data_IF_189965734521
#
_entry.id   IF_189965734521
#
_cell.length_a   1.000
_cell.length_b   1.000
_cell.length_c   1.000
_cell.angle_alpha   90.00
_cell.angle_beta   90.00
_cell.angle_gamma   90.00
#
_symmetry.space_group_name_H-M   'P 1'
#
loop_
_entity.id
_entity.type
_entity.pdbx_description
1 polymer ?
#
# COMPACT_ATOMS: atom_id res chain seq x y z
N UNK A 1 -0.29 35.35 3.63
CA UNK A 1 -1.41 34.91 3.01
C UNK A 1 -2.57 33.95 3.65
N UNK A 2 -3.64 33.68 3.93
CA UNK A 2 -4.59 33.12 4.53
C UNK A 2 -4.23 31.88 3.75
N UNK A 3 -3.93 30.24 3.55
CA UNK A 3 -4.49 29.45 3.05
C UNK A 3 -6.24 29.12 2.94
N UNK A 4 -6.92 29.08 1.75
CA UNK A 4 -8.07 28.74 1.92
C UNK A 4 -8.09 27.08 2.11
N UNK A 5 -8.96 26.89 2.97
CA UNK A 5 -8.68 25.36 3.83
C UNK A 5 -9.67 24.62 2.82
N UNK A 6 -9.54 23.42 2.14
CA UNK A 6 -10.61 23.16 1.04
C UNK A 6 -11.67 22.72 1.64
N UNK A 7 -12.69 23.92 1.30
CA UNK A 7 -14.39 23.51 2.01
C UNK A 7 -15.06 22.21 1.17
N UNK A 8 -15.54 21.23 1.85
CA UNK A 8 -15.78 20.34 1.58
C UNK A 8 -17.67 20.78 1.37
N UNK A 9 -17.86 20.18 -0.08
CA UNK A 9 -19.44 20.43 -0.41
C UNK A 9 -20.50 20.05 0.43
N UNK A 10 -21.12 20.83 0.90
CA UNK A 10 -22.53 20.57 2.20
C UNK A 10 -23.15 19.71 1.57
N UNK A 11 -23.24 19.14 0.65
CA UNK A 11 -24.29 18.16 0.34
C UNK A 11 -24.18 16.84 0.38
N UNK A 12 -22.64 16.61 1.14
CA UNK A 12 -22.92 14.97 0.93
C UNK A 12 -23.47 14.53 2.06
N UNK A 13 -24.29 13.39 2.59
CA UNK A 13 -25.46 13.61 3.43
C UNK A 13 -24.40 12.41 4.40
N UNK A 14 -24.51 12.48 5.85
CA UNK A 14 -23.94 11.53 6.52
C UNK A 14 -23.00 9.87 5.61
N UNK A 15 -21.53 9.98 5.43
CA UNK A 15 -21.59 9.01 4.98
C UNK A 15 -21.74 7.57 6.03
N UNK A 16 -22.33 6.78 5.08
CA UNK A 16 -23.26 5.99 5.90
C UNK A 16 -21.92 4.95 6.45
N UNK A 17 -20.45 4.90 5.48
CA UNK A 17 -19.92 4.00 5.79
C UNK A 17 -18.88 4.99 6.39
N UNK A 18 -19.16 5.93 7.25
CA UNK A 18 -17.97 6.33 8.99
C UNK A 18 -18.47 5.88 9.35
N UNK A 19 -20.02 5.46 10.10
CA UNK A 19 -20.81 5.36 11.45
C UNK A 19 -20.64 3.72 11.42
N UNK A 20 -20.78 2.88 10.21
CA UNK A 20 -21.31 1.63 10.22
C UNK A 20 -19.73 0.95 9.28
N UNK A 21 -19.46 -0.33 9.40
CA UNK A 21 -18.28 -1.13 9.16
C UNK A 21 -18.79 -1.20 7.57
N UNK A 22 -18.14 -1.08 6.59
CA UNK A 22 -18.68 -1.76 4.94
C UNK A 22 -18.75 -3.26 5.12
N UNK A 23 -19.67 -3.96 4.04
CA UNK A 23 -18.72 -5.44 4.53
C UNK A 23 -17.54 -5.24 3.94
N UNK A 24 -17.02 -5.00 2.76
CA UNK A 24 -15.45 -5.19 2.52
C UNK A 24 -14.75 -5.04 4.00
N UNK A 25 -14.87 -4.19 4.83
CA UNK A 25 -14.59 -3.78 6.23
C UNK A 25 -14.48 -4.87 7.55
N UNK A 26 -15.79 -5.78 7.38
CA UNK A 26 -16.28 -6.46 8.16
C UNK A 26 -15.37 -7.54 8.08
N UNK A 27 -14.76 -7.98 7.07
CA UNK A 27 -13.65 -9.45 7.07
C UNK A 27 -12.46 -9.01 7.85
N UNK A 28 -12.02 -7.84 7.67
CA UNK A 28 -10.61 -7.24 8.28
C UNK A 28 -10.97 -7.16 9.92
N UNK A 29 -12.07 -6.84 10.62
CA UNK A 29 -12.92 -6.99 12.03
C UNK A 29 -12.55 -8.23 12.30
N UNK A 30 -13.68 -9.24 11.50
CA UNK A 30 -13.77 -10.61 12.14
C UNK A 30 -12.28 -11.54 12.01
N UNK A 31 -10.96 -10.84 11.11
CA UNK A 31 -9.80 -11.30 11.45
C UNK A 31 -8.86 -10.47 12.41
N UNK A 32 -9.31 -9.14 13.55
CA UNK A 32 -8.60 -7.97 14.08
C UNK A 32 -7.75 -9.36 14.97
N UNK A 33 -8.42 -10.50 15.71
CA UNK A 33 -7.81 -11.09 16.61
C UNK A 33 -6.80 -11.69 16.70
N UNK A 34 -6.71 -12.90 15.35
CA UNK A 34 -5.66 -13.25 14.42
C UNK A 34 -4.26 -12.88 13.93
N UNK A 35 -5.14 -11.60 13.46
CA UNK A 35 -3.89 -10.54 12.89
C UNK A 35 -2.83 -10.13 14.06
N UNK A 36 -3.80 -9.75 15.35
CA UNK A 36 -2.92 -9.42 16.68
C UNK A 36 -1.86 -10.70 16.77
N UNK A 37 -2.32 -11.45 16.95
CA UNK A 37 -1.84 -12.74 17.80
C UNK A 37 -0.53 -13.02 16.71
N UNK A 38 -0.72 -12.67 15.31
CA UNK A 38 0.54 -13.16 14.36
C UNK A 38 1.28 -11.92 14.68
N UNK A 39 0.62 -11.08 15.07
CA UNK A 39 1.66 -9.70 15.15
C UNK A 39 1.83 -8.41 14.59
N UNK A 40 0.67 -8.51 13.65
CA UNK A 40 -0.24 -7.38 13.69
C UNK A 40 -1.56 -6.52 14.01
N UNK A 41 -0.86 -5.81 14.73
CA UNK A 41 -1.80 -4.55 14.82
C UNK A 41 -3.07 -3.65 13.83
N UNK A 42 -4.25 -3.93 14.05
CA UNK A 42 -5.27 -3.16 12.70
C UNK A 42 -5.44 -1.88 13.40
N UNK A 43 -5.49 -0.60 12.99
CA UNK A 43 -6.11 0.21 13.37
C UNK A 43 -7.33 0.67 14.39
N UNK A 44 -7.73 0.87 15.02
CA UNK A 44 -9.08 0.48 16.23
C UNK A 44 -10.28 0.93 15.90
N UNK A 45 -10.34 1.40 14.60
CA UNK A 45 -11.69 1.10 13.68
C UNK A 45 -12.38 -0.53 13.57
N UNK A 46 -10.98 -1.24 13.67
CA UNK A 46 -11.35 -2.77 12.69
C UNK A 46 -11.18 -3.37 14.63
N UNK A 47 -11.29 -3.16 15.51
CA UNK A 47 -11.25 -3.43 16.70
C UNK A 47 -12.90 -4.20 17.19
N UNK A 48 -12.91 -4.86 17.57
CA UNK A 48 -14.00 -5.57 18.36
C UNK A 48 -14.61 -4.68 18.78
N UNK A 49 -15.43 -4.41 18.92
CA UNK A 49 -16.64 -3.18 19.76
C UNK A 49 -16.13 -1.75 19.67
N UNK A 50 -15.48 -1.63 18.35
CA UNK A 50 -15.22 -0.27 18.32
C UNK A 50 -16.72 0.93 18.14
N UNK A 51 -16.09 1.71 18.97
CA UNK A 51 -17.45 2.92 18.86
C UNK A 51 -16.47 4.11 17.67
N UNK A 52 -17.18 4.97 17.20
CA UNK A 52 -16.75 6.18 16.32
C UNK A 52 -16.30 7.35 17.31
N UNK A 53 -14.53 7.52 17.29
CA UNK A 53 -14.19 8.70 18.58
C UNK A 53 -14.96 9.79 17.70
N UNK A 54 -15.94 10.33 17.02
CA UNK A 54 -16.56 11.41 17.17
C UNK A 54 -17.50 11.93 17.41
N UNK A 55 -18.32 10.53 18.16
CA UNK A 55 -19.58 10.22 19.23
C UNK A 55 -19.26 11.19 20.51
N UNK A 56 -17.92 10.38 21.05
CA UNK A 56 -17.56 10.87 22.36
C UNK A 56 -16.71 12.36 22.28
N UNK A 57 -16.22 13.29 21.26
CA UNK A 57 -15.93 14.22 21.07
C UNK A 57 -16.75 14.70 20.09
N UNK A 58 -15.91 16.69 20.50
CA UNK A 58 -16.89 17.42 19.32
C UNK A 58 -16.36 17.44 18.01
N UNK A 59 -15.42 16.68 17.70
CA UNK A 59 -15.11 16.70 16.32
C UNK A 59 -15.75 16.21 14.89
N UNK A 60 -15.79 17.04 14.11
CA UNK A 60 -16.07 16.45 13.09
C UNK A 60 -15.67 15.25 12.49
N UNK A 61 -16.74 14.10 12.16
CA UNK A 61 -15.83 12.83 11.67
C UNK A 61 -14.89 12.86 10.94
N UNK A 62 -15.00 13.67 9.49
CA UNK A 62 -13.96 13.49 7.96
C UNK A 62 -12.58 14.00 9.19
N UNK A 63 -12.78 14.80 10.39
CA UNK A 63 -11.34 15.29 11.20
C UNK A 63 -10.80 13.91 12.13
N UNK A 64 -11.62 12.81 12.17
CA UNK A 64 -11.27 11.83 12.90
C UNK A 64 -10.28 10.36 12.05
N UNK A 65 -9.29 9.76 12.77
CA UNK A 65 -8.43 9.04 11.55
C UNK A 65 -9.29 7.72 11.80
N UNK A 66 -10.13 7.39 12.50
CA UNK A 66 -11.52 6.25 12.45
C UNK A 66 -12.19 6.32 11.83
N UNK A 67 -11.92 7.44 10.83
CA UNK A 67 -13.31 7.75 9.88
C UNK A 67 -12.78 7.53 8.47
N UNK A 68 -11.55 6.96 8.46
CA UNK A 68 -10.89 7.04 7.06
C UNK A 68 -10.87 5.43 6.20
N UNK A 69 -11.49 5.33 5.70
CA UNK A 69 -11.56 3.82 5.07
C UNK A 69 -10.66 3.22 4.29
N UNK A 70 -10.26 2.25 3.82
CA UNK A 70 -9.77 1.74 3.18
C UNK A 70 -10.47 2.00 1.24
N UNK A 71 -9.46 2.12 0.34
CA UNK A 71 -10.14 2.66 -1.39
C UNK A 71 -10.26 1.19 -1.36
N UNK A 72 -9.16 0.20 -1.44
CA UNK A 72 -9.34 -1.22 -1.63
C UNK A 72 -9.84 -2.14 -0.38
N UNK A 73 -11.13 -2.81 -0.94
CA UNK A 73 -11.32 -3.89 0.33
C UNK A 73 -10.65 -4.96 0.80
N UNK A 74 -9.16 -5.25 -0.27
CA UNK A 74 -8.50 -6.56 -0.05
C UNK A 74 -7.35 -5.63 0.46
N UNK A 75 -6.98 -4.18 0.29
CA UNK A 75 -5.94 -3.90 0.64
C UNK A 75 -5.97 -3.04 2.30
N UNK A 76 -5.37 -3.01 3.51
CA UNK A 76 -5.49 -2.18 4.86
C UNK A 76 -4.17 -2.36 5.10
N UNK A 77 -3.70 -1.15 6.27
CA UNK A 77 -2.66 -1.15 7.08
C UNK A 77 -2.68 -1.46 7.96
N UNK A 78 -1.70 -2.13 8.95
CA UNK A 78 -1.56 -2.46 10.18
C UNK A 78 0.34 -1.97 10.53
N UNK A 79 0.10 -2.04 12.24
CA UNK A 79 1.54 -1.78 12.94
C UNK A 79 2.78 -3.44 13.15
N UNK A 80 3.18 -3.95 12.24
CA UNK A 80 3.43 -4.81 13.17
C UNK A 80 4.01 -4.55 14.56
N UNK A 81 4.40 -5.35 15.54
CA UNK A 81 3.94 -4.75 17.04
C UNK A 81 5.31 -5.49 17.45
N UNK A 82 6.19 -6.31 16.95
CA UNK A 82 7.46 -5.82 17.20
C UNK A 82 8.92 -4.98 17.21
N UNK A 83 8.37 -4.45 16.04
CA UNK A 83 8.74 -3.00 15.82
C UNK A 83 8.42 -1.85 15.78
N UNK A 84 7.11 -1.51 16.03
CA UNK A 84 6.06 -0.55 15.39
C UNK A 84 5.80 -0.50 13.72
N UNK A 85 6.74 -0.89 12.81
CA UNK A 85 6.65 -0.33 11.88
C UNK A 85 5.76 -0.67 11.25
N UNK A 86 5.15 0.58 10.09
CA UNK A 86 3.78 0.45 9.57
C UNK A 86 4.11 -0.23 8.29
N UNK A 87 2.87 -1.26 7.88
CA UNK A 87 2.73 -2.75 6.69
C UNK A 87 1.79 -2.21 6.05
N UNK A 88 1.67 -2.63 5.24
CA UNK A 88 0.70 -3.01 4.22
C UNK A 88 -0.01 -4.56 4.00
N UNK A 89 -0.94 -5.01 4.03
CA UNK A 89 -1.44 -6.73 3.96
C UNK A 89 -2.46 -6.27 2.52
N UNK A 90 -2.10 -7.15 2.22
CA UNK A 90 -2.92 -7.02 0.90
C UNK A 90 -3.48 -8.85 0.82
N UNK A 91 -4.37 -8.90 1.18
CA UNK A 91 -5.61 -10.57 0.76
C UNK A 91 -5.32 -10.58 -0.95
N UNK A 92 -4.69 -11.86 -1.10
CA UNK A 92 -4.60 -12.22 -2.47
C UNK A 92 -5.84 -13.92 -2.64
N UNK A 93 -6.49 -14.21 -3.30
CA UNK A 93 -7.15 -14.84 -3.80
C UNK A 93 -6.62 -16.02 -5.12
N UNK A 94 -5.99 -16.94 -4.54
CA UNK A 94 -4.89 -17.89 -5.39
C UNK A 94 -5.92 -18.13 -6.63
N UNK A 95 -7.38 -18.62 -6.51
CA UNK A 95 -7.22 -19.40 -7.62
C UNK A 95 -8.06 -17.90 -8.75
N UNK A 96 -7.79 -16.70 -8.17
CA UNK A 96 -8.32 -15.19 -9.34
C UNK A 96 -6.41 -14.78 -9.66
N UNK A 97 -5.58 -15.25 -8.89
CA UNK A 97 -3.74 -14.30 -9.48
C UNK A 97 -3.32 -15.81 -8.87
N UNK A 98 -3.09 -16.84 -9.58
CA UNK A 98 -2.37 -18.07 -9.15
C UNK A 98 -1.23 -18.23 -9.08
N UNK A 99 -0.37 -17.06 -9.97
CA UNK A 99 0.79 -16.49 -9.72
C UNK A 99 1.43 -15.16 -9.38
N UNK A 100 0.80 -14.59 -8.42
CA UNK A 100 1.19 -13.18 -7.85
C UNK A 100 2.09 -13.58 -6.56
N UNK A 101 1.33 -14.26 -5.89
CA UNK A 101 2.50 -14.96 -4.62
C UNK A 101 3.61 -15.09 -4.94
N UNK A 102 3.99 -16.01 -5.81
CA UNK A 102 4.97 -16.61 -6.52
C UNK A 102 5.87 -15.54 -6.71
N UNK A 103 5.48 -15.31 -8.02
CA UNK A 103 6.02 -13.95 -8.39
C UNK A 103 6.80 -12.84 -7.57
N UNK A 104 6.29 -12.00 -6.96
CA UNK A 104 6.44 -11.45 -5.92
C UNK A 104 7.33 -11.83 -4.71
N UNK A 105 7.08 -12.92 -3.84
CA UNK A 105 7.99 -13.25 -3.11
C UNK A 105 9.52 -13.84 -3.79
N UNK A 106 9.31 -14.10 -5.40
CA UNK A 106 10.21 -14.83 -6.10
C UNK A 106 11.50 -13.18 -5.90
N UNK A 107 10.91 -12.19 -6.39
CA UNK A 107 11.68 -10.89 -6.13
C UNK A 107 12.11 -10.26 -4.76
N UNK A 108 11.93 -11.34 -3.61
CA UNK A 108 11.95 -11.14 -2.19
C UNK A 108 12.95 -12.37 -2.13
N UNK A 109 13.09 -12.95 -2.57
CA UNK A 109 14.65 -13.97 -1.92
C UNK A 109 15.85 -13.32 -2.30
N UNK A 110 16.58 -14.13 -1.24
CA UNK A 110 18.09 -13.49 -0.44
C UNK A 110 18.69 -12.97 -1.77
N UNK A 111 18.51 -14.25 -2.72
CA UNK A 111 19.94 -14.31 -4.14
C UNK A 111 19.46 -12.69 -4.89
N UNK A 112 18.38 -12.28 -4.95
CA UNK A 112 17.57 -11.27 -5.73
C UNK A 112 17.39 -9.62 -4.93
N UNK A 113 16.91 -9.72 -3.42
CA UNK A 113 16.40 -8.84 -2.82
C UNK A 113 17.13 -7.87 -2.89
N UNK A 114 18.44 -8.13 -2.69
CA UNK A 114 19.41 -6.99 -2.57
C UNK A 114 19.62 -6.35 -3.59
N UNK A 115 19.53 -7.11 -4.66
CA UNK A 115 19.95 -6.51 -6.17
C UNK A 115 19.24 -4.46 -6.09
N UNK A 116 20.33 -3.51 -6.32
CA UNK A 116 19.83 -2.19 -6.69
C UNK A 116 19.18 -1.81 -7.19
N UNK A 117 18.85 -2.56 -8.94
CA UNK A 117 18.35 -2.92 -9.78
C UNK A 117 16.45 -3.31 -9.81
N UNK A 118 16.55 -3.92 -8.68
CA UNK A 118 15.38 -4.60 -7.92
C UNK A 118 14.43 -3.23 -7.75
N UNK A 119 13.26 -3.03 -8.03
CA UNK A 119 12.26 -2.18 -7.97
C UNK A 119 10.72 -3.14 -7.82
N UNK A 120 10.90 -4.23 -7.23
CA UNK A 120 10.01 -4.75 -7.11
C UNK A 120 9.37 -4.79 -5.41
N UNK A 121 8.40 -4.66 -5.13
CA UNK A 121 7.87 -4.27 -3.73
C UNK A 121 8.40 -5.70 -2.85
N UNK A 122 9.11 -5.20 -1.78
CA UNK A 122 9.21 -6.57 -0.65
C UNK A 122 8.40 -7.20 -0.17
N UNK A 123 8.21 -8.35 0.14
CA UNK A 123 7.37 -9.29 0.58
C UNK A 123 8.32 -9.78 2.00
N UNK A 124 7.83 -9.41 3.18
CA UNK A 124 8.41 -9.54 4.44
C UNK A 124 7.78 -10.90 5.02
N UNK A 125 6.55 -11.29 4.29
CA UNK A 125 5.79 -12.56 5.03
C UNK A 125 4.98 -12.80 4.17
N UNK A 126 4.38 -14.41 3.69
CA UNK A 126 2.90 -14.37 3.03
C UNK A 126 2.55 -15.62 4.76
N UNK A 127 1.06 -15.06 4.98
CA UNK A 127 0.24 -15.86 5.90
C UNK A 127 -0.85 -16.27 5.32
N UNK A 128 -1.70 -17.69 5.39
CA UNK A 128 -2.38 -17.86 5.01
C UNK A 128 -3.75 -17.89 5.84
N UNK A 129 -5.15 -17.25 5.23
CA UNK A 129 -5.53 -17.13 6.04
C UNK A 129 -6.75 -17.93 6.67
N UNK A 130 -6.57 -17.82 8.28
CA UNK A 130 -7.63 -19.20 8.39
C UNK A 130 -8.72 -20.35 8.21
N UNK A 131 -8.74 -20.83 7.66
CA UNK A 131 -10.31 -21.98 7.34
C UNK A 131 -10.39 -21.34 6.03
N UNK A 132 -9.99 -20.73 4.82
CA UNK A 132 -9.95 -20.36 3.91
C UNK A 132 -8.80 -20.95 3.35
N UNK A 133 -8.42 -21.60 2.44
CA UNK A 133 -7.53 -22.32 2.37
C UNK A 133 -7.38 -21.69 0.65
N UNK A 134 -8.32 -20.63 -0.10
CA UNK A 134 -8.11 -19.75 -1.38
C UNK A 134 -6.88 -18.75 -0.87
N UNK A 135 -7.38 -17.82 0.09
CA UNK A 135 -7.04 -16.78 0.31
C UNK A 135 -5.61 -16.77 0.91
N UNK A 136 -4.85 -15.89 0.94
CA UNK A 136 -3.70 -15.42 1.83
C UNK A 136 -3.49 -13.93 2.04
N UNK A 137 -2.67 -13.63 3.13
CA UNK A 137 -2.25 -12.13 3.32
C UNK A 137 -0.51 -11.95 2.96
N UNK A 138 -0.16 -11.18 2.03
CA UNK A 138 0.90 -10.55 1.55
C UNK A 138 1.39 -9.51 2.89
N UNK A 139 2.09 -9.85 3.78
CA UNK A 139 2.61 -8.44 4.21
C UNK A 139 3.84 -7.47 3.89
N UNK A 140 3.82 -6.58 3.10
CA UNK A 140 4.82 -5.68 2.78
C UNK A 140 4.92 -3.95 3.36
N UNK A 141 5.71 -3.65 2.76
CA UNK A 141 5.96 -2.00 3.39
C UNK A 141 4.73 -0.93 3.14
N UNK A 142 4.34 -0.22 4.01
CA UNK A 142 3.68 0.73 3.91
C UNK A 142 4.20 1.71 2.98
N UNK A 143 3.66 2.12 1.49
CA UNK A 143 4.30 2.81 0.34
C UNK A 143 3.83 3.81 0.11
N UNK A 144 3.91 4.84 -0.26
CA UNK A 144 2.89 5.90 -0.41
C UNK A 144 3.00 6.12 -2.21
N UNK A 145 1.86 7.03 -2.45
CA UNK A 145 2.34 6.72 -4.44
C UNK A 145 3.16 7.76 -4.76
N UNK A 146 3.52 7.36 -5.63
CA UNK A 146 5.05 7.69 -6.55
C UNK A 146 4.86 9.35 -6.69
N UNK A 147 3.44 9.82 -6.86
CA UNK A 147 2.92 11.41 -7.60
C UNK A 147 2.98 12.16 -6.10
N UNK A 148 2.90 11.49 -4.93
CA UNK A 148 2.72 12.39 -3.53
C UNK A 148 3.56 12.28 -2.40
N UNK A 149 4.20 13.33 -1.89
CA UNK A 149 4.17 14.82 -2.23
C UNK A 149 4.05 14.99 -3.79
N UNK A 150 3.61 15.82 -4.80
CA UNK A 150 3.93 16.47 -5.90
C UNK A 150 5.76 16.53 -6.17
N UNK A 151 5.93 16.47 -7.42
CA UNK A 151 7.19 16.57 -8.18
C UNK A 151 7.37 17.94 -7.60
N UNK A 152 9.01 18.73 -7.92
CA UNK A 152 8.74 19.96 -7.37
C UNK A 152 9.48 20.63 -8.69
N UNK A 153 10.57 19.54 -9.22
CA UNK A 153 11.64 19.71 -10.73
C UNK A 153 11.13 18.50 -11.67
N UNK A 154 11.80 18.68 -12.57
CA UNK A 154 11.85 18.21 -13.67
C UNK A 154 12.88 16.49 -13.15
N UNK A 155 13.88 17.45 -12.66
CA UNK A 155 15.00 16.40 -12.19
C UNK A 155 14.14 15.10 -11.26
N UNK A 156 13.69 15.33 -10.56
CA UNK A 156 12.87 14.57 -9.78
C UNK A 156 12.23 13.85 -10.45
N UNK A 157 11.25 14.20 -11.53
CA UNK A 157 10.51 13.09 -12.21
C UNK A 157 11.64 12.40 -13.45
N UNK A 158 12.14 13.18 -13.67
CA UNK A 158 13.48 11.88 -14.91
C UNK A 158 14.21 11.30 -12.98
N UNK A 159 14.28 11.02 -12.61
CA UNK A 159 15.16 10.31 -11.51
C UNK A 159 14.04 9.20 -11.50
N UNK A 160 12.85 9.19 -11.35
CA UNK A 160 11.54 8.07 -10.87
C UNK A 160 11.87 7.36 -11.89
N UNK A 161 11.35 8.23 -13.09
CA UNK A 161 12.05 7.39 -14.53
C UNK A 161 13.30 6.14 -14.49
N UNK A 162 14.24 6.97 -14.07
CA UNK A 162 15.22 6.43 -13.97
C UNK A 162 15.16 4.82 -13.49
N UNK A 163 14.63 5.07 -12.47
CA UNK A 163 14.14 3.98 -11.55
C UNK A 163 13.35 3.14 -11.93
N UNK A 164 11.86 3.67 -12.24
CA UNK A 164 11.07 2.79 -13.30
C UNK A 164 11.49 2.12 -14.32
N UNK A 165 12.96 2.67 -14.94
CA UNK A 165 13.24 1.70 -16.46
C UNK A 165 14.28 1.03 -15.58
N UNK A 166 15.09 0.70 -14.72
CA UNK A 166 15.57 0.02 -14.00
C UNK A 166 14.98 -1.23 -13.73
N UNK A 167 14.26 -0.82 -12.69
CA UNK A 167 13.27 -1.93 -12.43
C UNK A 167 12.56 -2.98 -13.21
N UNK A 168 11.80 -2.30 -14.61
CA UNK A 168 11.49 -2.98 -15.66
C UNK A 168 12.22 -3.92 -16.46
N UNK A 169 14.10 -3.59 -16.68
CA UNK A 169 14.58 -4.30 -17.08
C UNK A 169 15.24 -4.78 -15.92
N UNK A 170 15.50 -5.28 -15.09
CA UNK A 170 15.32 -5.86 -13.72
C UNK A 170 14.43 -7.43 -13.85
N UNK A 171 13.38 -7.15 -14.12
CA UNK A 171 11.89 -8.09 -14.39
C UNK A 171 12.29 -8.70 -15.56
N UNK A 172 12.44 -7.83 -16.32
CA UNK A 172 12.97 -8.64 -17.75
C UNK A 172 14.31 -9.73 -17.72
N UNK A 173 14.76 -9.42 -16.97
CA UNK A 173 16.60 -10.47 -16.95
C UNK A 173 15.86 -11.02 -16.12
N UNK A 174 15.19 -11.25 -15.41
CA UNK A 174 14.47 -12.66 -14.77
C UNK A 174 13.09 -13.22 -15.46
N UNK A 175 13.14 -12.67 -16.60
CA UNK A 175 11.57 -13.55 -17.12
C UNK A 175 10.52 -13.14 -16.79
N UNK A 176 10.36 -12.21 -16.03
CA UNK A 176 9.07 -11.74 -15.75
C UNK A 176 8.66 -10.70 -16.52
N UNK A 177 6.80 -10.43 -17.14
CA UNK A 177 6.43 -9.38 -17.55
C UNK A 177 5.47 -8.80 -16.58
N UNK A 178 5.46 -6.89 -15.78
CA UNK A 178 4.24 -6.98 -14.77
C UNK A 178 2.94 -6.83 -15.20
N UNK A 179 2.91 -6.66 -17.10
CA UNK A 179 1.43 -6.09 -17.66
C UNK A 179 0.83 -5.13 -17.68
N UNK A 180 1.25 -4.47 -16.37
CA UNK A 180 0.04 -3.77 -15.52
C UNK A 180 0.58 -2.25 -15.26
N UNK A 181 1.72 -1.51 -15.73
CA UNK A 181 2.47 -0.42 -15.61
C UNK A 181 1.76 0.50 -15.54
N UNK A 182 0.95 0.80 -14.94
CA UNK A 182 0.19 2.08 -14.69
C UNK A 182 0.01 2.50 -13.14
N UNK A 183 -0.15 4.10 -13.29
CA UNK A 183 -0.03 5.29 -11.82
C UNK A 183 -0.49 4.17 -11.05
N UNK A 184 -1.10 3.60 -10.77
CA UNK A 184 -1.61 3.18 -9.61
C UNK A 184 -0.90 1.85 -8.96
N UNK A 185 -0.01 1.47 -9.70
CA UNK A 185 1.05 0.16 -9.73
C UNK A 185 2.26 0.98 -9.36
N UNK A 186 2.55 1.91 -9.16
CA UNK A 186 4.24 2.56 -9.02
C UNK A 186 4.08 3.89 -7.62
N UNK A 187 4.54 2.89 -6.82
CA UNK A 187 4.74 3.65 -5.31
C UNK A 187 6.22 4.12 -4.69
N UNK A 188 6.50 4.25 -3.32
CA UNK A 188 7.30 5.37 -3.14
C UNK A 188 7.65 4.81 -1.82
N UNK A 189 8.98 4.44 -1.44
CA UNK A 189 9.65 4.67 0.02
C UNK A 189 9.32 5.67 0.77
N UNK A 190 8.38 6.20 1.97
CA UNK A 190 8.08 7.14 2.69
C UNK A 190 8.94 7.55 3.22
N UNK A 191 9.94 6.37 4.01
CA UNK A 191 10.64 6.23 5.23
C UNK A 191 11.52 7.61 5.36
N UNK A 192 12.30 8.08 4.25
CA UNK A 192 13.15 9.34 4.31
C UNK A 192 13.02 10.35 3.41
N UNK A 193 11.24 10.65 2.91
CA UNK A 193 10.74 11.81 2.70
C UNK A 193 9.85 12.53 3.62
N UNK A 194 9.28 11.48 4.25
CA UNK A 194 7.97 12.29 5.43
C UNK A 194 9.06 12.22 6.95
N UNK A 195 9.11 13.43 7.39
CA UNK A 195 9.57 13.67 8.58
C UNK A 195 8.19 12.83 9.72
N UNK A 196 7.27 13.12 9.25
CA UNK A 196 6.18 12.47 10.17
C UNK A 196 5.58 11.53 9.55
N UNK A 197 4.86 10.44 10.43
CA UNK A 197 4.30 9.10 9.45
C UNK A 197 3.42 9.51 8.80
N UNK A 198 2.85 9.44 7.63
CA UNK A 198 1.65 9.87 6.85
C UNK A 198 0.30 8.65 7.26
N UNK A 199 -0.56 9.28 6.84
CA UNK A 199 -2.12 8.02 6.95
C UNK A 199 -1.98 7.91 5.74
N UNK A 200 -2.24 6.37 5.63
CA UNK A 200 -2.42 5.81 4.01
C UNK A 200 -3.21 5.82 3.05
N UNK A 201 -4.71 6.63 3.70
CA UNK A 201 -5.69 7.18 3.30
C UNK A 201 -6.06 8.44 3.32
N UNK A 202 -4.86 8.60 3.93
CA UNK A 202 -4.84 10.56 3.72
C UNK A 202 -3.14 11.35 3.92
N UNK A 203 -2.57 10.92 2.64
CA UNK A 203 -0.76 11.02 2.82
C UNK A 203 -0.90 12.58 3.30
N UNK A 204 -1.24 13.55 3.11
CA UNK A 204 -1.56 15.08 3.49
C UNK A 204 -1.54 14.99 5.11
N UNK A 205 -2.32 14.10 5.63
CA UNK A 205 -2.46 14.03 7.32
C UNK A 205 -1.09 13.15 7.96
N UNK A 206 -0.93 13.36 8.94
CA UNK A 206 -0.24 12.76 10.01
C UNK A 206 -0.99 11.13 10.40
N UNK A 207 -0.37 9.85 10.80
CA UNK A 207 -0.86 8.94 10.67
C UNK A 207 -1.85 9.00 12.70
N UNK A 208 -1.56 10.08 13.23
CA UNK A 208 -2.38 10.36 14.50
C UNK A 208 -3.42 11.05 14.20
N UNK A 209 -3.71 11.44 12.75
CA UNK A 209 -4.63 12.82 12.54
C UNK A 209 -4.10 14.11 13.71
N UNK A 210 -3.47 14.20 13.87
CA UNK A 210 -2.48 15.44 14.79
C UNK A 210 -2.31 16.70 14.05
N UNK A 211 -2.15 16.87 12.83
CA UNK A 211 -1.71 17.44 11.91
C UNK A 211 -1.63 17.39 10.43
N UNK A 212 -1.17 17.72 9.59
CA UNK A 212 -0.29 17.88 8.37
C UNK A 212 0.76 16.87 8.59
N UNK A 213 1.11 15.80 7.86
CA UNK A 213 2.12 15.06 7.20
C UNK A 213 3.51 16.18 6.69
N UNK A 214 4.11 16.74 7.66
CA UNK A 214 5.45 16.99 6.83
C UNK A 214 6.52 16.25 6.31
N UNK A 215 6.95 16.77 4.99
CA UNK A 215 8.10 15.95 4.23
C UNK A 215 9.04 17.08 3.75
N UNK A 216 10.13 16.73 3.52
CA UNK A 216 10.84 16.98 2.29
C UNK A 216 10.50 16.91 0.97
N UNK A 217 11.35 17.77 0.08
CA UNK A 217 11.36 17.33 -1.35
C UNK A 217 12.25 16.24 -2.01
N UNK A 218 12.08 15.47 -2.94
CA UNK A 218 12.68 14.58 -3.60
C UNK A 218 14.23 14.96 -3.77
N UNK A 219 14.43 16.24 -4.13
CA UNK A 219 15.68 16.69 -4.42
C UNK A 219 16.51 16.50 -3.10
N UNK A 220 16.17 17.15 -1.72
CA UNK A 220 16.81 16.83 -0.54
C UNK A 220 16.51 15.45 -0.32
N UNK A 221 15.69 14.42 -0.20
CA UNK A 221 15.78 13.48 -0.01
C UNK A 221 14.92 12.28 -0.96
N UNK A 222 15.88 11.67 -1.93
CA UNK A 222 15.45 11.03 -2.77
C UNK A 222 14.52 9.86 -2.46
N UNK A 223 13.54 9.62 -2.88
CA UNK A 223 12.66 8.01 -2.34
C UNK A 223 13.11 7.27 -3.52
N UNK A 224 13.66 5.70 -3.08
CA UNK A 224 12.92 4.48 -3.54
C UNK A 224 11.78 4.36 -4.37
N UNK A 225 11.30 4.17 -5.52
CA UNK A 225 10.21 3.85 -6.16
C UNK A 225 9.79 2.29 -6.65
N UNK A 226 8.86 1.63 -6.34
CA UNK A 226 8.32 -0.01 -6.78
C UNK A 226 7.22 0.40 -7.41
N UNK A 227 7.34 -0.93 -8.29
CA UNK A 227 6.21 -1.07 -8.89
C UNK A 227 5.56 -2.63 -7.96
N UNK A 228 4.57 -2.36 -7.77
CA UNK A 228 3.22 -3.30 -7.36
C UNK A 228 2.35 -4.32 -7.74
N UNK A 229 1.37 -5.13 -7.12
CA UNK A 229 0.63 -5.89 -7.88
C UNK A 229 0.93 -6.64 -9.16
N UNK A 230 1.61 -7.79 -9.26
CA UNK A 230 1.99 -8.95 -9.83
C UNK A 230 0.43 -9.80 -10.10
N UNK A 231 -0.67 -9.24 -9.91
CA UNK A 231 -2.05 -9.87 -10.20
C UNK A 231 -2.13 -10.91 -11.47
N UNK A 232 -1.67 -10.07 -12.46
CA UNK A 232 -1.45 -10.58 -13.89
C UNK A 232 -0.40 -10.51 -14.30
N UNK A 233 1.27 -10.74 -13.77
CA UNK A 233 2.05 -10.71 -14.18
C UNK A 233 2.40 -12.00 -14.41
N UNK A 234 3.24 -12.60 -15.78
CA UNK A 234 3.68 -13.91 -15.98
C UNK A 234 5.18 -13.78 -15.95
N UNK A 235 5.28 -15.16 -15.73
CA UNK A 235 6.94 -15.64 -15.75
C UNK A 235 7.31 -16.43 -16.97
N UNK A 236 7.88 -16.23 -17.91
CA UNK A 236 8.17 -16.91 -19.03
C UNK A 236 9.59 -17.71 -19.03
N UNK A 237 9.37 -18.78 -19.76
CA UNK A 237 10.66 -19.87 -20.04
C UNK A 237 11.82 -19.09 -19.90
N UNK A 238 13.03 -18.97 -19.46
CA UNK A 238 14.21 -18.45 -20.16
C UNK A 238 14.93 -19.25 -21.57
N UNK A 239 14.27 -19.94 -21.58
CA UNK A 239 14.53 -21.00 -23.25
C UNK A 239 13.78 -20.28 -24.57
N UNK A 240 12.77 -19.43 -23.60
CA UNK A 240 11.74 -18.64 -24.86
C UNK A 240 12.03 -17.30 -25.19
N UNK A 241 13.37 -17.29 -26.30
CA UNK A 241 13.80 -15.56 -26.50
C UNK A 241 12.81 -14.58 -26.86
N UNK A 242 10.98 -14.99 -27.42
CA UNK A 242 10.56 -14.05 -27.73
C UNK A 242 9.13 -14.08 -27.29
N UNK A 243 8.69 -14.25 -26.03
CA UNK A 243 7.75 -14.97 -25.86
C UNK A 243 6.40 -13.86 -26.09
N UNK A 244 5.51 -14.71 -26.51
CA UNK A 244 3.70 -14.11 -27.38
C UNK A 244 3.05 -14.04 -26.31
N UNK A 245 2.13 -13.45 -26.23
CA UNK A 245 0.99 -13.42 -25.36
C UNK A 245 -0.52 -12.59 -25.72
N UNK A 246 -1.83 -12.81 -26.03
CA UNK A 246 -2.63 -11.92 -26.26
C UNK A 246 -3.17 -11.17 -25.36
N UNK A 247 -3.22 -9.43 -25.66
CA UNK A 247 -3.41 -8.61 -25.15
C UNK A 247 -4.10 -8.71 -23.57
N UNK A 248 -4.28 -8.08 -22.55
CA UNK A 248 -5.22 -8.43 -21.63
C UNK A 248 -6.23 -6.89 -21.55
#
# INVERSE_FOLDING_TARGET
MKGDDPTPNPSQPLGAGAEVLADYELWWCNHFQWLKDIGYLLRPRYAPGWVPSWRSSKKIWYRCEDAQIPWYGHILDATRIDDGAFVALKVVSKSRHPFEVEIASYFSSESIANDPANHCIPIYEVTQVPDDQDKVIMIMPLLGMHGDPSFDTFGEAVECFRQLFEGLRFMHNHHVAHRDCMTLNIMMDPKRLYIDAFHPFQPTMRRDFKGLARHFSRTQRPPKYFFIDFGISCRYDPADEEPTEDPI
#
